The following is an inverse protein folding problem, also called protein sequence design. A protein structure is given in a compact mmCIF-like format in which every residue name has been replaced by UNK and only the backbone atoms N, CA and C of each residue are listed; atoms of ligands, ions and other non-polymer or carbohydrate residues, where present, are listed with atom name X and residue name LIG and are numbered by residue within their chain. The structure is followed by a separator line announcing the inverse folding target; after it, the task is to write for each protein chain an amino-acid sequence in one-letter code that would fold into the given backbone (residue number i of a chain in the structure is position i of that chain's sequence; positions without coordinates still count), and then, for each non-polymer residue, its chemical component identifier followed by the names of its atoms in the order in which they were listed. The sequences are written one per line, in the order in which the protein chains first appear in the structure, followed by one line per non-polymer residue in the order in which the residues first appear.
data_IF_745820487343
#
_entry.id   IF_745820487343
#
_cell.length_a   1.000
_cell.length_b   1.000
_cell.length_c   1.000
_cell.angle_alpha   90.00
_cell.angle_beta   90.00
_cell.angle_gamma   90.00
#
_symmetry.space_group_name_H-M   'P 1'
#
loop_
_entity.id
_entity.type
_entity.pdbx_description
1 polymer ?
#
# COMPACT_ATOMS: atom_id res chain seq x y z
N UNK A 1 -32.97 12.57 40.67
CA UNK A 1 -32.18 12.97 39.21
C UNK A 1 -31.29 11.57 38.92
N UNK A 2 -30.94 11.13 37.95
CA UNK A 2 -30.39 10.32 37.18
C UNK A 2 -29.35 10.24 36.35
N UNK A 3 -28.15 10.83 36.43
CA UNK A 3 -26.92 11.20 35.93
C UNK A 3 -26.86 10.17 34.91
N UNK A 4 -26.89 9.81 33.57
CA UNK A 4 -26.44 9.10 32.58
C UNK A 4 -24.91 9.63 32.22
N UNK A 5 -24.36 9.04 32.49
CA UNK A 5 -22.68 9.42 32.16
C UNK A 5 -22.70 8.14 30.22
N UNK A 6 -22.51 9.26 29.64
CA UNK A 6 -22.32 8.95 28.55
C UNK A 6 -20.97 8.50 28.37
N UNK A 7 -20.31 7.61 28.09
CA UNK A 7 -19.13 7.15 27.83
C UNK A 7 -19.01 7.59 26.13
N UNK A 8 -18.47 8.11 25.61
CA UNK A 8 -17.67 8.30 24.53
C UNK A 8 -16.85 7.18 24.08
N UNK A 9 -16.85 5.70 23.63
CA UNK A 9 -15.74 5.14 23.18
C UNK A 9 -15.29 5.67 21.75
N UNK A 10 -14.15 6.60 21.81
CA UNK A 10 -13.37 7.37 21.06
C UNK A 10 -12.67 5.60 19.96
N UNK A 11 -13.27 5.24 18.37
CA UNK A 11 -12.57 4.71 18.05
C UNK A 11 -11.56 4.98 17.11
N UNK A 12 -10.20 3.99 18.51
CA UNK A 12 -8.85 4.91 17.50
C UNK A 12 -8.90 4.25 16.30
N UNK A 13 -9.08 4.69 15.03
CA UNK A 13 -8.66 4.03 13.60
C UNK A 13 -7.06 3.12 13.78
N UNK A 14 -6.89 2.14 14.03
CA UNK A 14 -5.40 1.50 13.77
C UNK A 14 -5.28 1.58 12.28
N UNK A 15 -4.46 2.36 11.95
CA UNK A 15 -3.87 1.89 10.43
C UNK A 15 -3.11 0.94 10.18
N UNK A 16 -3.71 0.03 9.27
CA UNK A 16 -3.08 -1.14 9.91
C UNK A 16 -2.04 -0.88 8.16
N UNK A 17 -0.62 -0.26 8.27
CA UNK A 17 0.04 -0.19 7.27
C UNK A 17 0.71 -1.95 7.22
N UNK A 18 0.96 -2.07 5.61
CA UNK A 18 1.20 -3.68 5.12
C UNK A 18 2.32 -3.57 4.28
N UNK A 19 3.45 -4.50 4.36
CA UNK A 19 4.27 -4.48 3.18
C UNK A 19 3.55 -6.08 2.25
N UNK A 20 3.75 -5.62 0.83
CA UNK A 20 3.73 -6.79 0.05
C UNK A 20 4.37 -7.30 -0.98
N UNK A 21 4.73 -7.86 -1.47
CA UNK A 21 5.61 -8.21 -2.73
C UNK A 21 4.47 -8.19 -4.22
N UNK A 22 4.83 -7.26 -4.84
CA UNK A 22 3.74 -7.08 -5.64
C UNK A 22 4.11 -7.64 -6.97
N UNK A 23 5.98 -8.17 -7.28
CA UNK A 23 6.40 -9.08 -8.20
C UNK A 23 7.68 -9.33 -7.80
N UNK A 24 7.31 -11.11 -8.32
CA UNK A 24 9.12 -11.42 -8.25
C UNK A 24 9.28 -12.43 -9.19
N UNK A 25 10.62 -12.16 -10.12
CA UNK A 25 10.78 -12.64 -11.30
C UNK A 25 12.73 -13.16 -11.33
N UNK A 26 12.95 -14.14 -12.19
CA UNK A 26 14.29 -14.16 -12.16
C UNK A 26 14.80 -12.94 -13.49
N UNK A 27 15.79 -12.08 -12.96
CA UNK A 27 16.47 -11.62 -14.21
C UNK A 27 17.72 -12.31 -15.33
N UNK A 28 17.20 -13.05 -16.61
CA UNK A 28 18.13 -14.29 -17.32
C UNK A 28 19.17 -13.71 -17.37
N UNK A 29 19.08 -12.41 -17.90
CA UNK A 29 20.52 -11.39 -18.09
C UNK A 29 21.65 -10.67 -17.18
N UNK A 30 20.84 -10.55 -16.26
CA UNK A 30 21.73 -9.65 -14.82
C UNK A 30 22.46 -10.98 -14.26
N UNK A 31 24.09 -10.26 -14.94
CA UNK A 31 25.01 -11.39 -14.34
C UNK A 31 25.42 -10.98 -12.70
N UNK A 32 24.67 -9.51 -12.17
CA UNK A 32 25.42 -9.27 -11.17
C UNK A 32 25.67 -9.95 -9.75
N UNK A 33 24.93 -11.08 -9.64
CA UNK A 33 24.94 -12.20 -8.60
C UNK A 33 26.94 -13.03 -9.12
N UNK A 34 26.64 -12.91 -10.06
CA UNK A 34 28.16 -13.67 -10.60
C UNK A 34 29.12 -12.83 -11.41
N UNK A 35 29.39 -11.98 -10.87
CA UNK A 35 30.24 -10.78 -11.03
C UNK A 35 31.46 -10.66 -9.99
N UNK A 36 32.36 -11.11 -10.31
CA UNK A 36 34.04 -10.93 -9.74
C UNK A 36 33.58 -9.52 -8.01
N UNK A 37 33.54 -8.66 -8.62
CA UNK A 37 33.32 -7.50 -7.68
C UNK A 37 32.00 -7.22 -6.87
N UNK A 38 31.04 -8.24 -7.28
CA UNK A 38 30.01 -8.25 -6.64
C UNK A 38 29.33 -10.06 -5.72
N UNK A 39 29.91 -10.73 -6.48
CA UNK A 39 29.83 -12.13 -6.04
C UNK A 39 29.77 -11.90 -3.96
N UNK A 40 28.55 -12.62 -3.47
CA UNK A 40 28.71 -13.17 -2.61
C UNK A 40 28.96 -14.73 -2.34
N UNK A 41 29.83 -15.48 -1.22
CA UNK A 41 29.64 -16.81 -1.15
C UNK A 41 28.89 -16.85 0.08
N UNK A 42 27.85 -18.23 0.71
CA UNK A 42 27.17 -18.65 1.52
C UNK A 42 28.21 -18.99 2.50
N UNK A 43 27.10 -19.69 4.00
CA UNK A 43 28.44 -20.24 4.65
C UNK A 43 28.86 -22.01 4.48
N UNK A 44 28.33 -22.24 3.10
CA UNK A 44 28.89 -23.54 2.52
C UNK A 44 30.32 -23.43 1.11
N UNK A 45 30.13 -21.85 1.22
CA UNK A 45 31.08 -21.12 0.31
C UNK A 45 31.16 -21.54 -1.66
N UNK A 46 29.36 -21.64 -1.28
CA UNK A 46 28.90 -21.34 -2.81
C UNK A 46 28.18 -20.27 -2.82
N UNK A 47 28.09 -20.12 -4.04
CA UNK A 47 27.76 -18.54 -4.39
C UNK A 47 26.34 -18.43 -4.44
N UNK A 48 26.23 -17.32 -3.88
CA UNK A 48 24.69 -16.74 -3.59
C UNK A 48 24.19 -16.20 -4.06
N UNK A 49 22.70 -16.49 -4.33
CA UNK A 49 21.40 -15.83 -5.39
C UNK A 49 21.82 -14.21 -4.84
N UNK A 50 21.31 -13.30 -5.72
CA UNK A 50 20.98 -11.95 -5.42
C UNK A 50 19.33 -11.62 -5.56
N UNK A 51 18.92 -11.10 -4.60
CA UNK A 51 17.59 -10.64 -5.08
C UNK A 51 17.37 -9.15 -4.99
N UNK A 52 17.75 -8.46 -6.10
CA UNK A 52 17.48 -6.84 -6.08
C UNK A 52 15.95 -6.49 -5.06
N UNK A 53 15.85 -5.81 -4.32
CA UNK A 53 14.39 -5.60 -3.67
C UNK A 53 14.28 -4.25 -4.06
N UNK A 54 13.42 -3.52 -5.26
CA UNK A 54 13.02 -2.47 -5.83
C UNK A 54 12.44 -2.35 -4.36
N UNK A 55 12.21 -0.73 -4.01
CA UNK A 55 11.38 -0.13 -3.00
C UNK A 55 11.96 1.31 -2.96
N UNK A 56 10.81 2.61 -2.59
CA UNK A 56 11.01 3.46 -2.29
C UNK A 56 11.41 4.25 -0.74
N UNK A 57 11.77 3.32 0.56
CA UNK A 57 11.43 3.17 1.44
C UNK A 57 12.69 2.67 1.68
N UNK A 58 13.47 3.21 2.84
CA UNK A 58 14.65 2.56 3.86
C UNK A 58 14.24 2.00 4.89
N UNK A 59 15.40 1.06 5.25
CA UNK A 59 15.23 0.56 6.95
C UNK A 59 14.44 -1.12 6.63
N UNK A 60 14.19 -1.21 5.75
CA UNK A 60 14.00 -2.96 5.73
C UNK A 60 15.30 -3.71 6.31
N UNK A 61 14.52 -4.33 6.95
CA UNK A 61 15.43 -6.02 7.33
C UNK A 61 14.60 -7.21 6.44
N UNK A 62 16.03 -7.99 6.15
CA UNK A 62 15.30 -9.45 5.53
C UNK A 62 15.54 -10.18 6.93
N UNK A 63 14.67 -11.17 6.88
CA UNK A 63 14.80 -12.82 7.79
C UNK A 63 15.01 -14.24 6.65
N UNK A 64 16.40 -14.85 6.58
CA UNK A 64 15.46 -15.96 5.51
C UNK A 64 15.04 -16.91 6.44
N UNK A 65 15.33 -16.97 7.92
CA UNK A 65 14.71 -18.18 8.48
C UNK A 65 16.40 -18.89 8.82
N UNK A 66 15.92 -20.18 9.32
CA UNK A 66 16.87 -21.39 9.67
C UNK A 66 18.44 -20.96 8.69
N UNK A 67 18.37 -20.87 7.43
CA UNK A 67 19.48 -20.34 6.14
C UNK A 67 19.95 -18.95 6.35
N UNK A 68 19.17 -18.21 7.00
CA UNK A 68 19.71 -16.94 6.93
C UNK A 68 19.40 -16.01 5.88
N UNK A 69 20.40 -15.09 5.80
CA UNK A 69 20.66 -13.94 4.72
C UNK A 69 22.16 -13.98 4.81
N UNK A 70 23.06 -13.75 3.85
CA UNK A 70 24.52 -13.85 3.23
C UNK A 70 24.86 -12.30 3.59
N UNK A 71 23.75 -11.78 3.15
CA UNK A 71 24.62 -10.11 3.21
C UNK A 71 23.41 -9.35 2.76
N UNK A 72 23.06 -8.02 3.05
CA UNK A 72 22.42 -7.03 2.62
C UNK A 72 22.92 -5.71 2.19
N UNK A 73 22.87 -4.94 0.89
CA UNK A 73 23.55 -3.69 0.71
C UNK A 73 22.73 -3.08 0.33
N UNK A 74 22.59 -1.38 0.68
CA UNK A 74 21.75 -0.47 0.26
C UNK A 74 22.28 0.23 -0.95
N UNK A 75 21.76 0.26 -1.84
CA UNK A 75 21.80 0.88 -3.25
C UNK A 75 20.80 2.02 -3.47
N UNK A 76 20.54 2.63 -4.44
CA UNK A 76 19.75 3.93 -5.15
C UNK A 76 18.50 3.17 -5.48
N UNK A 77 17.23 3.37 -5.15
CA UNK A 77 16.17 2.70 -5.40
C UNK A 77 16.04 1.10 -5.32
N UNK A 78 16.83 0.84 -4.80
CA UNK A 78 16.91 -0.92 -4.39
C UNK A 78 17.80 -1.21 -3.37
N UNK A 79 17.39 -2.55 -2.80
CA UNK A 79 18.23 -3.28 -1.68
C UNK A 79 18.61 -4.46 -2.44
N UNK A 80 19.84 -4.83 -2.30
CA UNK A 80 20.52 -6.28 -2.38
C UNK A 80 20.32 -6.82 -1.58
N UNK A 81 19.79 -7.75 -1.69
CA UNK A 81 19.99 -9.23 -0.76
C UNK A 81 20.52 -10.35 -1.24
N UNK A 82 21.47 -10.70 -0.64
CA UNK A 82 22.18 -12.03 -0.47
C UNK A 82 21.64 -13.37 -0.04
N UNK A 83 21.27 -14.05 -0.94
CA UNK A 83 20.60 -15.27 -0.21
C UNK A 83 21.17 -16.75 -0.37
N UNK A 84 21.64 -17.80 0.27
CA UNK A 84 21.99 -19.47 0.22
C UNK A 84 20.80 -19.56 -0.98
N UNK A 85 21.15 -20.40 -1.80
CA UNK A 85 20.61 -21.04 -3.11
C UNK A 85 19.71 -22.01 -2.37
N UNK A 86 18.52 -22.63 -2.96
CA UNK A 86 17.38 -22.88 -2.44
C UNK A 86 16.80 -22.72 -1.30
N UNK A 87 16.78 -20.98 -0.65
CA UNK A 87 16.04 -20.82 0.45
C UNK A 87 14.35 -20.58 -0.58
N UNK A 88 13.99 -21.33 0.19
CA UNK A 88 12.18 -21.10 -0.02
C UNK A 88 11.36 -19.84 0.03
N UNK A 89 11.77 -19.35 1.09
CA UNK A 89 10.98 -18.16 1.78
C UNK A 89 11.65 -16.84 2.47
N UNK A 90 11.27 -15.96 2.41
CA UNK A 90 11.75 -14.59 3.20
C UNK A 90 10.84 -14.15 4.13
N UNK A 91 11.09 -13.33 5.40
CA UNK A 91 10.21 -12.23 5.96
C UNK A 91 10.94 -11.33 5.98
N UNK A 92 10.16 -9.94 5.49
CA UNK A 92 10.56 -8.65 5.00
C UNK A 92 10.04 -8.13 6.70
N UNK A 93 10.72 -7.06 7.43
CA UNK A 93 10.55 -6.36 8.45
C UNK A 93 10.63 -4.57 8.66
N UNK A 94 9.56 -3.55 8.71
CA UNK A 94 9.98 -2.26 8.86
C UNK A 94 9.58 -1.89 9.78
N UNK A 95 10.00 -0.73 10.73
CA UNK A 95 9.27 -0.33 11.65
C UNK A 95 8.54 0.19 11.34
N UNK A 96 8.01 1.13 10.54
CA UNK A 96 6.90 1.48 10.29
C UNK A 96 6.48 1.22 9.85
N UNK A 97 6.16 0.18 8.48
CA UNK A 97 5.27 -0.36 7.62
C UNK A 97 4.69 -1.72 7.90
N UNK A 98 5.45 -2.00 9.12
CA UNK A 98 4.61 -3.76 9.58
C UNK A 98 5.62 -5.05 9.13
N UNK A 99 5.51 -5.82 9.23
CA UNK A 99 6.22 -7.32 8.68
C UNK A 99 5.28 -8.01 7.61
N UNK A 100 5.91 -8.56 6.61
CA UNK A 100 5.43 -9.38 5.78
C UNK A 100 5.99 -10.80 6.42
N UNK A 101 5.60 -11.61 7.03
CA UNK A 101 5.93 -12.93 6.91
C UNK A 101 5.81 -14.21 6.28
N UNK A 102 7.00 -14.98 6.13
CA UNK A 102 7.11 -15.54 5.03
C UNK A 102 6.40 -15.76 3.51
N UNK A 103 7.31 -14.74 3.13
CA UNK A 103 6.67 -14.81 1.28
C UNK A 103 7.76 -15.50 1.09
N UNK A 104 7.05 -16.70 0.47
CA UNK A 104 7.33 -17.95 -0.53
C UNK A 104 7.30 -17.38 -2.05
N UNK A 105 8.79 -17.98 -2.62
CA UNK A 105 8.92 -17.37 -3.76
C UNK A 105 8.09 -18.70 -4.62
N UNK A 106 7.57 -17.56 -5.65
CA UNK A 106 6.99 -18.40 -6.39
C UNK A 106 7.97 -19.42 -7.57
N UNK A 107 9.47 -18.99 -7.55
CA UNK A 107 10.02 -19.76 -8.61
C UNK A 107 10.95 -20.45 -7.51
N UNK A 108 12.36 -21.41 -7.76
CA UNK A 108 13.09 -21.38 -7.30
C UNK A 108 14.44 -20.87 -7.26
N UNK A 109 14.75 -20.64 -6.21
CA UNK A 109 16.36 -19.47 -5.71
C UNK A 109 17.14 -20.69 -5.85
N UNK A 110 17.97 -20.41 -7.14
CA UNK A 110 19.62 -20.75 -7.64
C UNK A 110 20.96 -19.74 -7.53
N UNK A 111 21.55 -20.93 -7.47
CA UNK A 111 22.85 -20.65 -7.05
C UNK A 111 23.43 -19.38 -8.03
N UNK A 112 24.24 -18.24 -8.18
CA UNK A 112 24.85 -17.01 -9.23
C UNK A 112 23.60 -16.34 -9.61
N UNK A 113 22.38 -16.47 -9.51
CA UNK A 113 21.22 -15.91 -10.26
C UNK A 113 21.07 -14.71 -9.82
N UNK A 114 20.33 -13.79 -10.30
CA UNK A 114 19.85 -12.63 -9.93
C UNK A 114 18.38 -12.33 -9.75
N UNK A 115 17.46 -11.96 -9.13
CA UNK A 115 15.84 -11.94 -9.26
C UNK A 115 15.73 -10.65 -8.76
N UNK A 116 14.53 -9.99 -9.19
CA UNK A 116 14.11 -8.77 -8.93
C UNK A 116 12.65 -9.02 -7.98
N UNK A 117 12.57 -8.21 -7.06
CA UNK A 117 11.32 -8.64 -5.94
C UNK A 117 10.84 -6.91 -5.83
N UNK A 118 9.89 -6.68 -6.48
CA UNK A 118 9.03 -5.11 -6.20
C UNK A 118 8.29 -5.34 -4.89
N UNK A 119 8.41 -4.67 -3.75
CA UNK A 119 8.21 -4.43 -2.40
C UNK A 119 7.58 -3.33 -2.41
N UNK A 120 6.04 -3.37 -2.47
CA UNK A 120 4.77 -2.06 -2.54
C UNK A 120 4.08 -1.79 -0.65
N UNK A 121 4.46 -0.83 -0.41
CA UNK A 121 3.87 -0.25 0.85
C UNK A 121 2.57 -0.02 0.93
N UNK A 122 1.13 -0.65 1.09
CA UNK A 122 0.33 -0.29 1.39
C UNK A 122 0.01 0.41 2.45
N UNK A 123 -0.14 2.11 2.56
CA UNK A 123 -0.64 2.86 3.35
C UNK A 123 -1.89 2.39 2.87
N UNK A 124 -2.31 1.58 3.40
CA UNK A 124 -4.11 1.25 3.51
C UNK A 124 -5.12 2.87 3.90
N UNK A 125 -4.78 3.72 2.80
CA UNK A 125 -6.07 4.38 3.30
C UNK A 125 -7.40 3.62 3.23
N UNK A 126 -7.51 3.60 5.01
CA UNK A 126 -9.00 3.73 5.29
C UNK A 126 -9.76 4.97 4.53
N UNK A 127 -10.19 4.34 3.25
CA UNK A 127 -11.53 4.81 2.76
C UNK A 127 -12.23 4.86 3.34
N UNK A 128 -12.49 5.74 4.83
CA UNK A 128 -13.56 6.07 5.65
C UNK A 128 -14.34 6.51 4.80
N UNK A 129 -15.19 5.65 4.36
CA UNK A 129 -16.70 5.22 4.27
C UNK A 129 -17.21 6.68 5.04
N UNK A 130 -17.13 7.82 4.94
CA UNK A 130 -17.73 8.64 5.43
C UNK A 130 -19.16 8.84 4.43
N UNK A 131 -20.24 8.47 5.31
CA UNK A 131 -21.26 8.57 4.90
C UNK A 131 -21.45 9.61 5.05
N UNK A 132 -21.61 10.57 3.91
CA UNK A 132 -22.08 12.08 3.92
C UNK A 132 -23.63 11.92 3.81
N UNK A 133 -23.69 12.21 5.11
CA UNK A 133 -25.01 11.91 5.38
C UNK A 133 -25.73 13.17 4.28
N UNK A 134 -26.31 12.49 3.08
CA UNK A 134 -27.28 13.67 2.45
C UNK A 134 -28.55 13.96 2.30
N UNK A 135 -29.45 15.09 2.16
CA UNK A 135 -30.94 15.21 2.24
C UNK A 135 -31.04 15.65 1.03
N UNK A 136 -32.33 15.43 0.89
CA UNK A 136 -33.32 16.24 -0.34
C UNK A 136 -33.82 17.74 -0.05
N UNK A 137 -33.22 18.54 -1.06
CA UNK A 137 -33.44 19.84 -0.49
C UNK A 137 -34.14 20.02 -1.67
N UNK A 138 -35.38 20.97 -1.47
CA UNK A 138 -36.81 21.17 -2.36
C UNK A 138 -36.64 22.96 -2.59
N UNK A 139 -36.55 23.06 -3.71
CA UNK A 139 -36.31 24.45 -3.82
C UNK A 139 -38.04 25.11 -4.36
N UNK A 140 -38.57 26.21 -3.89
CA UNK A 140 -39.35 26.30 -4.33
C UNK A 140 -38.86 27.82 -5.29
N UNK A 141 -39.17 27.63 -6.65
CA UNK A 141 -38.80 28.69 -7.34
C UNK A 141 -39.87 29.81 -7.88
N UNK A 142 -39.61 31.03 -8.09
CA UNK A 142 -41.19 31.87 -8.26
C UNK A 142 -40.14 33.38 -8.64
N UNK A 143 -40.08 33.60 -10.31
CA UNK A 143 -41.31 33.12 -11.03
C UNK A 143 -40.69 31.53 -11.42
N UNK A 144 -41.84 30.41 -11.96
CA UNK A 144 -41.53 29.38 -12.57
C UNK A 144 -40.52 29.36 -13.60
N UNK A 145 -40.01 30.28 -14.44
CA UNK A 145 -39.29 30.11 -15.11
C UNK A 145 -37.98 30.45 -14.85
N UNK A 146 -37.80 30.71 -13.78
CA UNK A 146 -35.92 31.37 -13.10
C UNK A 146 -35.65 29.95 -12.96
N UNK A 147 -34.00 30.31 -13.09
CA UNK A 147 -33.18 28.87 -12.67
C UNK A 147 -32.55 28.92 -11.83
N UNK A 148 -32.53 27.64 -10.82
CA UNK A 148 -31.63 27.48 -9.74
C UNK A 148 -30.17 26.72 -10.17
N UNK A 149 -29.38 27.66 -9.79
CA UNK A 149 -27.60 27.33 -9.56
C UNK A 149 -27.89 26.96 -8.20
N UNK A 150 -26.56 25.81 -8.22
CA UNK A 150 -25.76 25.38 -6.90
C UNK A 150 -24.81 24.70 -7.70
N UNK A 151 -23.55 25.26 -6.89
CA UNK A 151 -22.12 24.41 -7.19
C UNK A 151 -21.91 24.69 -8.91
N UNK A 152 -22.27 25.35 -9.27
CA UNK A 152 -21.95 25.80 -11.02
C UNK A 152 -23.08 24.68 -11.54
N UNK A 153 -24.05 24.08 -11.00
CA UNK A 153 -24.97 22.96 -11.65
C UNK A 153 -26.55 24.21 -11.36
N UNK A 154 -27.02 23.98 -12.89
CA UNK A 154 -28.27 24.69 -13.58
C UNK A 154 -29.03 23.22 -13.27
N UNK A 155 -30.17 23.84 -11.74
CA UNK A 155 -31.00 22.43 -11.63
C UNK A 155 -32.23 22.35 -12.68
N UNK A 156 -33.24 21.65 -13.01
CA UNK A 156 -33.95 21.72 -14.00
C UNK A 156 -35.30 21.91 -12.74
N UNK A 157 -36.38 22.73 -13.15
CA UNK A 157 -37.63 23.29 -12.44
C UNK A 157 -38.71 22.92 -12.98
N UNK A 158 -39.59 22.25 -12.47
CA UNK A 158 -41.02 21.64 -13.03
C UNK A 158 -41.77 22.66 -13.65
N UNK A 159 -42.90 22.14 -13.89
CA UNK A 159 -43.77 22.94 -14.30
C UNK A 159 -44.97 23.89 -12.97
N UNK A 160 -44.30 23.01 -11.38
CA UNK A 160 -45.06 23.46 -10.39
C UNK A 160 -44.02 24.65 -9.85
N UNK A 161 -42.44 24.99 -10.28
CA UNK A 161 -41.90 25.87 -9.76
C UNK A 161 -40.97 25.32 -8.87
N UNK A 162 -40.88 23.82 -8.74
CA UNK A 162 -39.76 22.71 -7.75
C UNK A 162 -38.72 22.80 -8.65
N UNK A 163 -37.72 22.58 -7.93
CA UNK A 163 -36.50 22.18 -8.35
C UNK A 163 -35.93 21.15 -7.00
N UNK A 164 -35.45 20.07 -6.96
CA UNK A 164 -35.07 19.08 -5.92
C UNK A 164 -33.47 18.69 -6.49
N UNK A 165 -32.67 18.13 -5.83
CA UNK A 165 -31.69 18.58 -5.45
C UNK A 165 -31.14 17.49 -4.44
N UNK A 166 -30.26 16.19 -4.32
CA UNK A 166 -29.72 15.40 -2.96
C UNK A 166 -28.04 16.27 -2.71
N UNK A 167 -28.16 16.69 -1.83
CA UNK A 167 -27.31 17.72 -1.44
C UNK A 167 -26.43 16.74 0.50
N UNK A 168 -24.93 17.18 0.70
CA UNK A 168 -24.63 16.78 1.87
C UNK A 168 -25.15 17.75 2.68
N UNK A 169 -25.17 17.11 3.67
CA UNK A 169 -25.01 18.51 4.83
C UNK A 169 -23.92 19.78 5.44
N UNK A 170 -24.65 21.15 4.84
CA UNK A 170 -23.17 22.14 4.67
C UNK A 170 -24.11 23.45 4.26
N UNK A 171 -23.06 24.00 4.02
CA UNK A 171 -23.47 25.80 3.72
C UNK A 171 -23.36 25.57 1.81
N UNK A 172 -24.38 26.37 1.23
CA UNK A 172 -24.10 26.41 -0.38
C UNK A 172 -24.18 27.69 -0.34
N UNK A 173 -23.87 28.02 -1.73
CA UNK A 173 -23.93 29.69 -2.00
C UNK A 173 -24.35 29.53 -3.26
#
# INVERSE_FOLDING_TARGET
LVLALMMIFGASAVMAQGIAVSEFRLLENDLTANLQGTMQKDHNGEVAALIKVETTEQGFVFDGGMVGIVKTEQHVGEIWVYVPHGIKRISIFHQQLGHLRDYYFPIPIEKARTYEMKVVTAQVQTITNVTVQQQFVVFQVEPKDASVEINDEILIVNEQGMATKRLPYGRYN
#
